data_IF_060315314693
#
_entry.id   IF_060315314693
#
_cell.length_a   1.000
_cell.length_b   1.000
_cell.length_c   1.000
_cell.angle_alpha   90.00
_cell.angle_beta   90.00
_cell.angle_gamma   90.00
#
_symmetry.space_group_name_H-M   'P 1'
#
loop_
_entity.id
_entity.type
_entity.pdbx_description
1 polymer ?
#
# COMPACT_ATOMS: atom_id res chain seq x y z
N UNK A 1 -2.77 11.15 5.62
CA UNK A 1 -3.67 11.67 4.73
C UNK A 1 -4.39 13.03 5.32
N UNK A 2 -4.65 13.50 4.08
CA UNK A 2 -5.54 15.08 3.88
C UNK A 2 -6.66 14.93 5.01
N UNK A 3 -6.83 15.81 5.95
CA UNK A 3 -7.96 15.83 6.44
C UNK A 3 -9.35 16.55 5.82
N UNK A 4 -8.36 17.92 5.48
CA UNK A 4 -9.46 18.60 4.34
C UNK A 4 -9.00 17.77 2.57
N UNK A 5 -10.40 18.02 2.16
CA UNK A 5 -10.53 17.43 0.87
C UNK A 5 -10.29 19.12 -0.32
N UNK A 6 -10.81 20.26 0.72
CA UNK A 6 -11.07 21.43 -0.44
C UNK A 6 -10.82 22.62 0.84
N UNK A 7 -10.43 23.83 0.54
CA UNK A 7 -10.15 24.62 0.65
C UNK A 7 -10.99 26.21 -0.03
N UNK A 8 -11.87 27.05 0.42
CA UNK A 8 -12.71 28.00 0.11
C UNK A 8 -12.44 29.14 0.39
N UNK A 9 -11.62 29.95 0.06
CA UNK A 9 -11.92 31.77 0.49
C UNK A 9 -12.81 32.06 0.17
N UNK A 10 -13.46 33.01 0.74
CA UNK A 10 -14.63 34.25 1.05
C UNK A 10 -14.40 35.39 1.07
N UNK A 11 -14.19 36.16 -0.21
CA UNK A 11 -13.84 37.31 -0.09
C UNK A 11 -14.91 38.82 1.22
N UNK A 12 -15.53 38.51 0.92
CA UNK A 12 -16.77 39.24 1.64
C UNK A 12 -16.85 39.62 3.27
N UNK A 13 -16.04 38.14 3.57
CA UNK A 13 -15.82 38.24 5.25
C UNK A 13 -14.93 37.45 5.18
N UNK A 14 -13.51 37.72 4.46
CA UNK A 14 -12.68 37.65 4.37
C UNK A 14 -11.97 36.39 4.89
N UNK A 15 -12.75 35.03 4.96
CA UNK A 15 -12.51 33.61 5.42
C UNK A 15 -12.62 32.53 5.08
N UNK A 16 -11.29 31.96 5.39
CA UNK A 16 -11.07 30.50 4.77
C UNK A 16 -12.16 29.14 5.57
N UNK A 17 -12.66 28.95 4.78
CA UNK A 17 -13.56 27.53 5.10
C UNK A 17 -13.07 26.25 4.38
N UNK A 18 -13.27 25.24 5.19
CA UNK A 18 -12.17 23.87 4.52
C UNK A 18 -13.95 22.99 4.46
N UNK A 19 -13.27 21.85 3.33
CA UNK A 19 -14.51 21.03 3.26
C UNK A 19 -13.88 19.61 3.57
N UNK A 20 -14.42 19.07 4.36
CA UNK A 20 -13.44 17.03 5.57
C UNK A 20 -13.95 16.41 4.28
N UNK A 21 -12.20 15.86 4.26
CA UNK A 21 -12.24 14.12 3.25
C UNK A 21 -13.46 13.29 3.99
N UNK A 22 -14.28 12.98 3.28
CA UNK A 22 -15.23 11.69 4.25
C UNK A 22 -13.94 10.52 4.53
N UNK A 23 -13.81 9.42 5.67
CA UNK A 23 -13.52 8.80 6.38
C UNK A 23 -12.98 7.79 5.55
N UNK A 24 -13.97 7.24 4.40
CA UNK A 24 -14.02 6.35 3.54
C UNK A 24 -12.66 6.23 2.12
N UNK A 25 -13.08 7.80 2.18
CA UNK A 25 -11.76 7.99 0.94
C UNK A 25 -10.19 8.33 1.20
N UNK A 26 -10.51 8.91 2.48
CA UNK A 26 -8.91 8.59 3.51
C UNK A 26 -8.20 7.39 3.50
N UNK A 27 -9.30 6.08 4.10
CA UNK A 27 -9.00 4.45 4.03
C UNK A 27 -8.58 4.35 2.58
N UNK A 28 -9.23 4.45 1.72
CA UNK A 28 -9.45 3.99 0.35
C UNK A 28 -8.34 4.65 -0.50
N UNK A 29 -7.64 5.63 -0.63
CA UNK A 29 -6.37 6.36 -0.80
C UNK A 29 -5.13 5.59 -0.26
N UNK A 30 -5.23 5.21 1.39
CA UNK A 30 -4.07 5.19 1.95
C UNK A 30 -3.70 3.20 1.50
N UNK A 31 -4.86 2.64 1.43
CA UNK A 31 -4.92 1.42 1.10
C UNK A 31 -4.25 1.39 -0.22
N UNK A 32 -4.80 2.41 -1.58
CA UNK A 32 -4.08 2.38 -2.83
C UNK A 32 -2.67 2.59 -2.56
N UNK A 33 -2.44 3.39 -1.77
CA UNK A 33 -1.43 3.89 -1.89
C UNK A 33 0.07 2.98 -1.43
N UNK A 34 -0.71 2.07 -0.61
CA UNK A 34 0.30 0.55 0.05
C UNK A 34 0.43 -0.32 -0.98
N UNK A 35 -0.45 -0.32 -1.57
CA UNK A 35 -0.70 -1.89 -2.21
C UNK A 35 0.10 -0.86 -3.73
N UNK A 36 0.25 0.06 -4.14
CA UNK A 36 0.64 0.41 -5.63
C UNK A 36 2.25 0.54 -5.26
N UNK A 37 2.62 0.85 -3.93
CA UNK A 37 4.43 0.91 -3.34
C UNK A 37 4.65 -0.67 -3.94
N UNK A 38 3.54 -1.85 -3.24
CA UNK A 38 4.24 -3.25 -3.46
C UNK A 38 4.78 -3.48 -5.00
N UNK A 39 3.28 -3.56 -5.94
CA UNK A 39 3.69 -3.31 -7.12
C UNK A 39 4.88 -3.03 -8.01
N UNK A 40 4.77 -1.51 -7.60
CA UNK A 40 5.87 -0.66 -8.40
C UNK A 40 7.50 -1.12 -7.76
N UNK A 41 7.68 -1.23 -6.33
CA UNK A 41 9.23 -2.27 -5.62
C UNK A 41 8.83 -3.72 -6.52
N UNK A 42 8.25 -4.57 -6.76
CA UNK A 42 7.96 -5.46 -7.14
C UNK A 42 8.82 -5.19 -8.68
N UNK A 43 8.16 -4.55 -9.32
CA UNK A 43 8.17 -4.29 -10.80
C UNK A 43 9.91 -3.64 -11.49
N UNK A 44 10.26 -2.51 -10.14
CA UNK A 44 11.67 -2.31 -10.07
C UNK A 44 12.46 -3.05 -9.54
N UNK A 45 12.63 -4.09 -8.78
CA UNK A 45 13.09 -5.61 -8.86
C UNK A 45 13.90 -5.75 -10.15
N UNK A 46 12.94 -6.45 -10.41
CA UNK A 46 12.53 -7.50 -11.77
C UNK A 46 13.43 -6.58 -13.26
N UNK A 47 12.79 -5.49 -13.15
CA UNK A 47 13.38 -4.43 -14.16
C UNK A 47 15.00 -4.27 -14.03
N UNK A 48 15.41 -3.87 -12.86
CA UNK A 48 17.33 -3.38 -12.34
C UNK A 48 18.11 -4.88 -13.13
N UNK A 49 17.28 -6.01 -12.45
CA UNK A 49 18.04 -6.86 -12.97
C UNK A 49 17.41 -7.84 -14.44
N UNK A 50 18.58 -7.01 -15.19
CA UNK A 50 18.80 -7.06 -16.45
C UNK A 50 19.11 -8.62 -16.86
N UNK A 51 20.42 -9.20 -15.67
CA UNK A 51 20.50 -10.56 -16.26
C UNK A 51 19.62 -11.66 -15.75
N UNK A 52 18.33 -11.18 -15.16
CA UNK A 52 17.86 -12.15 -14.98
C UNK A 52 18.23 -13.22 -13.58
N UNK A 53 18.83 -12.92 -12.59
CA UNK A 53 19.24 -13.64 -11.89
C UNK A 53 18.44 -13.87 -10.46
N UNK A 54 17.43 -12.86 -10.46
CA UNK A 54 16.18 -12.78 -9.33
C UNK A 54 15.15 -13.18 -9.90
N UNK A 55 15.08 -14.81 -9.73
CA UNK A 55 13.71 -15.59 -10.61
C UNK A 55 12.34 -15.42 -9.52
N UNK A 56 12.61 -15.37 -8.39
CA UNK A 56 11.65 -14.89 -6.82
C UNK A 56 11.77 -14.10 -6.17
N UNK A 57 10.73 -12.89 -5.75
CA UNK A 57 10.81 -12.50 -4.77
C UNK A 57 9.84 -12.16 -3.72
N UNK A 58 9.58 -12.07 -2.27
CA UNK A 58 9.19 -12.04 -1.10
C UNK A 58 8.94 -11.03 -0.47
N UNK A 59 8.36 -9.92 -0.49
CA UNK A 59 8.41 -8.72 0.41
C UNK A 59 7.59 -8.50 1.40
N UNK A 60 7.62 -7.36 2.54
CA UNK A 60 6.72 -7.33 3.13
C UNK A 60 6.67 -5.40 3.24
N UNK A 61 5.55 -4.95 3.31
CA UNK A 61 5.64 -3.83 3.15
C UNK A 61 4.91 -3.57 4.81
N UNK A 62 4.91 -2.02 5.07
CA UNK A 62 4.51 -1.87 6.48
C UNK A 62 5.06 -0.41 7.02
N UNK A 63 4.05 -0.17 8.19
CA UNK A 63 4.74 1.04 8.83
C UNK A 63 5.88 0.94 9.80
N UNK A 64 7.18 1.44 9.93
CA UNK A 64 7.72 1.73 11.36
C UNK A 64 7.01 2.63 12.13
N UNK A 65 6.75 2.15 12.85
CA UNK A 65 5.97 3.71 14.12
C UNK A 65 6.37 3.48 15.81
N UNK A 66 5.92 3.99 16.56
CA UNK A 66 6.24 3.69 18.09
C UNK A 66 5.20 2.93 18.88
N UNK A 67 4.94 2.14 19.59
CA UNK A 67 3.93 1.25 20.17
C UNK A 67 3.42 1.90 20.91
N UNK A 68 2.39 2.53 21.57
CA UNK A 68 1.92 3.23 22.42
C UNK A 68 1.19 2.96 24.21
N UNK A 69 1.86 1.60 24.03
CA UNK A 69 1.70 1.02 25.25
C UNK A 69 3.11 0.71 25.40
N UNK A 70 4.12 0.58 24.93
CA UNK A 70 5.64 0.80 25.49
C UNK A 70 6.27 1.45 24.94
N UNK A 71 5.97 2.36 24.14
CA UNK A 71 7.43 3.37 23.71
C UNK A 71 8.36 3.14 22.95
N UNK A 72 8.01 1.38 22.38
CA UNK A 72 9.50 1.00 21.79
C UNK A 72 8.96 1.09 20.48
N UNK A 73 9.88 1.53 19.29
CA UNK A 73 9.98 1.06 17.80
C UNK A 73 9.65 -0.10 17.22
N UNK A 74 8.32 -0.58 16.87
CA UNK A 74 7.42 -1.30 16.31
C UNK A 74 7.25 -1.30 15.03
N UNK A 75 7.06 -2.13 14.15
CA UNK A 75 6.80 -2.65 12.39
C UNK A 75 5.55 -3.15 12.26
N UNK A 76 4.30 -2.45 11.38
CA UNK A 76 2.85 -3.26 11.85
C UNK A 76 3.53 -3.55 10.09
N UNK A 77 3.09 -4.70 9.93
CA UNK A 77 3.29 -5.35 8.32
C UNK A 77 1.73 -4.76 8.22
N UNK A 78 1.81 -4.07 6.74
CA UNK A 78 0.60 -3.96 6.17
C UNK A 78 0.39 -4.71 4.55
N UNK A 79 1.16 -5.41 4.25
CA UNK A 79 0.97 -6.06 2.88
C UNK A 79 1.95 -7.18 2.79
N UNK A 80 1.99 -7.97 2.06
CA UNK A 80 3.08 -8.91 1.88
C UNK A 80 2.40 -9.41 0.53
N UNK A 81 4.11 -9.92 -0.19
CA UNK A 81 3.66 -10.01 -1.50
C UNK A 81 4.74 -10.87 -1.60
N UNK A 82 4.60 -12.44 -2.35
CA UNK A 82 5.64 -12.99 -3.29
C UNK A 82 5.01 -13.86 -4.41
N UNK A 83 5.91 -13.61 -5.44
CA UNK A 83 5.73 -14.18 -6.85
C UNK A 83 7.15 -14.03 -7.33
N UNK A 84 7.05 -15.08 -8.30
CA UNK A 84 8.08 -15.60 -9.46
C UNK A 84 8.10 -14.11 -10.24
N UNK A 85 9.58 -14.06 -11.07
CA UNK A 85 9.37 -13.34 -12.07
C UNK A 85 8.40 -13.87 -13.15
N UNK A 86 8.14 -14.75 -13.64
CA UNK A 86 7.49 -14.85 -14.81
C UNK A 86 5.87 -14.80 -15.02
N UNK A 87 5.34 -14.77 -13.41
CA UNK A 87 4.08 -14.71 -13.31
C UNK A 87 4.12 -13.24 -12.90
N UNK A 88 5.00 -12.09 -12.66
CA UNK A 88 4.95 -10.45 -12.51
C UNK A 88 4.85 -10.24 -13.73
N UNK A 89 6.20 -10.87 -14.93
CA UNK A 89 6.40 -10.07 -16.07
C UNK A 89 5.03 -10.28 -17.01
N UNK A 90 4.19 -11.41 -16.77
CA UNK A 90 3.06 -11.52 -17.48
C UNK A 90 2.09 -10.51 -17.06
N UNK A 91 2.04 -9.83 -16.42
CA UNK A 91 1.24 -8.72 -16.19
C UNK A 91 1.32 -7.54 -16.85
N UNK A 92 0.06 -7.45 -17.49
CA UNK A 92 0.19 -5.62 -18.39
C UNK A 92 -0.14 -4.61 -17.46
N UNK A 93 1.04 -3.64 -16.50
CA UNK A 93 1.00 -3.04 -15.51
C UNK A 93 0.25 -1.62 -15.76
N UNK A 94 0.22 -1.43 -17.27
CA UNK A 94 -0.91 -0.17 -17.77
C UNK A 94 -1.65 -0.12 -17.19
N UNK A 95 -2.43 -1.68 -17.24
CA UNK A 95 -3.91 -1.85 -17.48
C UNK A 95 -4.65 -2.84 -16.32
N UNK A 96 -3.78 -2.60 -15.41
CA UNK A 96 -4.10 -3.58 -14.33
C UNK A 96 -5.00 -2.39 -13.21
N UNK A 97 -5.91 -3.18 -12.51
CA UNK A 97 -6.25 -2.92 -11.54
C UNK A 97 -5.90 -3.31 -10.10
N UNK A 98 -5.19 -2.66 -9.06
CA UNK A 98 -4.39 -3.00 -8.34
C UNK A 98 -4.42 -4.01 -7.77
N UNK A 99 -6.15 -3.88 -6.82
CA UNK A 99 -6.45 -4.53 -5.84
C UNK A 99 -6.82 -6.16 -6.71
N UNK A 100 -7.35 -5.98 -7.78
CA UNK A 100 -7.70 -7.81 -8.46
C UNK A 100 -6.26 -8.03 -8.72
N UNK A 101 -5.10 -7.10 -8.87
CA UNK A 101 -3.63 -7.81 -9.12
C UNK A 101 -3.10 -8.58 -7.84
N UNK A 102 -3.50 -7.92 -6.99
CA UNK A 102 -2.56 -8.08 -5.72
C UNK A 102 -3.68 -9.72 -5.43
N UNK A 103 -4.96 -9.66 -5.27
CA UNK A 103 -5.64 -10.84 -5.11
C UNK A 103 -5.16 -12.09 -5.88
N UNK A 104 -4.82 -11.62 -7.07
CA UNK A 104 -4.37 -12.61 -8.08
C UNK A 104 -3.08 -13.14 -7.62
N UNK A 105 -2.02 -12.35 -7.85
CA UNK A 105 -0.93 -12.54 -7.15
C UNK A 105 -1.07 -13.26 -5.65
N UNK A 106 -2.40 -13.52 -4.85
CA UNK A 106 -2.51 -14.29 -3.83
C UNK A 106 -1.55 -13.58 -2.18
N UNK A 107 -1.68 -12.18 -2.46
CA UNK A 107 -0.73 -11.09 -1.86
C UNK A 107 -1.88 -11.29 -0.35
N UNK A 108 -1.02 -10.92 0.78
CA UNK A 108 -1.58 -11.11 1.74
C UNK A 108 -1.75 -8.86 2.27
N UNK A 109 -3.00 -8.66 2.20
CA UNK A 109 -3.41 -7.40 2.55
C UNK A 109 -4.22 -7.36 3.87
N UNK A 110 -3.57 -6.70 4.67
CA UNK A 110 -4.36 -5.59 5.96
C UNK A 110 -5.31 -5.24 5.74
N UNK A 111 -6.60 -5.75 6.75
CA UNK A 111 -8.04 -5.41 6.66
C UNK A 111 -8.26 -4.02 6.61
N UNK A 112 -7.51 -3.15 7.37
CA UNK A 112 -7.52 -1.96 7.60
C UNK A 112 -6.12 -1.10 7.66
N UNK A 113 -5.40 -1.21 6.83
CA UNK A 113 -3.79 -0.12 6.35
C UNK A 113 -4.24 0.56 7.40
N UNK A 114 -5.57 1.92 7.19
CA UNK A 114 -4.88 2.95 7.87
C UNK A 114 -5.22 3.48 8.99
N UNK A 115 -5.56 2.29 10.02
CA UNK A 115 -5.98 2.37 11.06
C UNK A 115 -4.30 1.56 11.90
N UNK A 116 -3.65 1.05 10.67
CA UNK A 116 -2.56 0.08 11.13
C UNK A 116 -3.02 -0.95 11.59
N UNK A 117 -4.10 -1.79 11.09
CA UNK A 117 -4.47 -3.21 11.86
C UNK A 117 -3.39 -3.64 11.26
N UNK A 118 -2.38 -4.90 11.77
CA UNK A 118 -1.43 -5.71 11.38
C UNK A 118 -1.73 -6.95 10.47
N UNK A 119 -1.61 -6.95 9.12
CA UNK A 119 -1.73 -8.35 8.30
C UNK A 119 -1.61 -9.77 9.66
N UNK A 120 -2.81 -10.53 9.35
CA UNK A 120 -3.44 -10.91 10.58
C UNK A 120 -3.15 -12.56 9.41
N UNK A 121 -2.00 -12.73 8.57
CA UNK A 121 -1.93 -13.73 8.23
C UNK A 121 -0.41 -14.28 8.50
N UNK A 122 -0.81 -16.13 9.38
CA UNK A 122 0.00 -16.67 10.25
C UNK A 122 0.77 -17.46 9.28
N UNK A 123 0.50 -17.77 7.78
CA UNK A 123 0.57 -18.59 6.63
C UNK A 123 1.96 -17.93 5.85
N UNK A 124 2.30 -16.77 6.03
CA UNK A 124 3.34 -16.14 4.96
C UNK A 124 2.21 -16.48 3.28
N UNK A 125 3.25 -15.50 2.77
CA UNK A 125 2.64 -15.60 0.98
C UNK A 125 3.94 -16.28 0.28
N UNK A 126 2.44 -17.34 -0.49
CA UNK A 126 3.73 -18.05 -1.30
C UNK A 126 4.24 -18.02 -2.74
N UNK A 127 5.47 -17.65 -3.55
CA UNK A 127 5.83 -17.84 -4.26
C UNK A 127 5.67 -18.96 -5.48
#
# INVERSE_FOLDING_TARGET
>A
MPVAKMFKYTKSSDSISSTPSPLKARKDRYTAAVSQVAIRTAHEIFEADRDGVVTTLSMTVGVSTVDPATGQDTFVPLLQLATDRASFEALDLTRIEVGATLSHLRAGISKNPYDLVPLSNARGVRG
#
